data_IF_197304684151
#
_entry.id   IF_197304684151
#
_cell.length_a   1.000
_cell.length_b   1.000
_cell.length_c   1.000
_cell.angle_alpha   90.00
_cell.angle_beta   90.00
_cell.angle_gamma   90.00
#
_symmetry.space_group_name_H-M   'P 1'
#
loop_
_entity.id
_entity.type
_entity.pdbx_description
1 polymer ?
#
# COMPACT_ATOMS: atom_id res chain seq x y z
N UNK A 1 -5.50 12.63 2.22
CA UNK A 1 -5.05 11.46 2.28
C UNK A 1 -5.41 10.02 2.66
N UNK A 2 -6.47 10.08 3.93
CA UNK A 2 -6.63 9.18 4.66
C UNK A 2 -7.98 8.22 3.96
N UNK A 3 -8.55 9.16 3.01
CA UNK A 3 -9.98 8.83 2.60
C UNK A 3 -9.96 7.14 2.01
N UNK A 4 -8.80 7.10 1.45
CA UNK A 4 -9.27 5.40 0.74
C UNK A 4 -8.71 4.74 1.98
N UNK A 5 -8.53 5.15 3.09
CA UNK A 5 -8.04 3.62 4.07
C UNK A 5 -9.67 3.96 5.02
N UNK A 6 -10.17 5.11 5.02
CA UNK A 6 -11.42 5.56 5.68
C UNK A 6 -12.34 4.75 5.16
N UNK A 7 -12.29 4.43 3.40
CA UNK A 7 -13.18 3.97 2.80
C UNK A 7 -13.77 2.83 3.01
N UNK A 8 -12.42 1.95 2.65
CA UNK A 8 -11.85 0.65 2.90
C UNK A 8 -12.31 0.45 4.09
N UNK A 9 -12.12 0.73 5.45
CA UNK A 9 -12.47 0.82 6.65
C UNK A 9 -13.75 0.49 7.03
N UNK A 10 -14.52 1.44 6.20
CA UNK A 10 -16.24 2.08 6.12
C UNK A 10 -17.32 0.46 5.03
N UNK A 11 -16.15 0.43 4.24
CA UNK A 11 -17.22 -0.81 3.16
C UNK A 11 -16.70 -2.27 4.13
N UNK A 12 -15.27 -2.44 5.11
CA UNK A 12 -14.91 -3.58 5.74
C UNK A 12 -16.02 -3.68 6.88
N UNK A 13 -16.17 -2.47 7.76
CA UNK A 13 -17.40 -2.40 8.90
C UNK A 13 -18.78 -2.67 7.87
N UNK A 14 -19.37 -2.06 7.03
CA UNK A 14 -20.71 -2.39 6.12
C UNK A 14 -20.69 -3.86 6.28
N UNK A 15 -19.91 -4.56 5.34
CA UNK A 15 -20.25 -6.12 5.49
C UNK A 15 -20.12 -6.61 6.42
N UNK A 16 -19.47 -6.30 7.33
CA UNK A 16 -19.40 -7.17 8.89
C UNK A 16 -20.94 -7.03 9.45
N UNK A 17 -21.58 -5.58 9.37
CA UNK A 17 -22.58 -5.44 9.89
C UNK A 17 -23.71 -6.03 9.09
N UNK A 18 -23.74 -6.28 7.54
CA UNK A 18 -24.16 -7.41 6.93
C UNK A 18 -24.43 -9.02 7.15
N UNK A 19 -23.52 -9.34 7.86
CA UNK A 19 -22.77 -10.59 8.45
C UNK A 19 -23.48 -10.68 9.82
N UNK A 20 -23.87 -9.51 10.19
CA UNK A 20 -24.07 -9.72 11.90
C UNK A 20 -22.64 -10.15 12.86
N UNK A 21 -21.66 -10.15 12.22
CA UNK A 21 -19.98 -10.51 12.81
C UNK A 21 -19.28 -9.75 13.02
N UNK A 22 -18.62 -9.73 14.31
CA UNK A 22 -17.46 -8.83 14.89
C UNK A 22 -16.30 -8.56 13.73
N UNK A 23 -15.99 -7.22 13.62
CA UNK A 23 -15.01 -6.64 12.81
C UNK A 23 -13.76 -7.60 13.02
N UNK A 24 -12.80 -8.35 12.23
CA UNK A 24 -12.07 -8.95 12.23
C UNK A 24 -10.63 -8.50 11.81
N UNK A 25 -9.41 -8.63 12.36
CA UNK A 25 -8.26 -8.35 11.91
C UNK A 25 -7.53 -8.54 10.94
N UNK A 26 -8.38 -9.55 10.06
CA UNK A 26 -8.21 -10.43 8.93
C UNK A 26 -8.84 -9.45 7.92
N UNK A 27 -10.05 -8.87 8.23
CA UNK A 27 -10.87 -7.73 7.43
C UNK A 27 -9.97 -6.43 7.39
N UNK A 28 -9.50 -6.36 8.65
CA UNK A 28 -8.64 -4.76 8.41
C UNK A 28 -7.95 -4.57 7.54
N UNK A 29 -6.91 -5.79 7.89
CA UNK A 29 -5.28 -5.78 7.05
C UNK A 29 -6.01 -5.99 5.38
N UNK A 30 -7.17 -6.98 4.95
CA UNK A 30 -7.78 -6.65 3.86
C UNK A 30 -7.76 -4.91 2.72
N UNK A 31 -8.63 -4.66 4.20
CA UNK A 31 -9.07 -3.24 4.08
C UNK A 31 -8.06 -2.28 3.79
N UNK A 32 -6.55 -2.21 4.86
CA UNK A 32 -5.12 -1.47 4.45
C UNK A 32 -5.19 -1.82 3.18
N UNK A 33 -4.79 -3.24 2.72
CA UNK A 33 -3.92 -3.44 2.24
C UNK A 33 -5.18 -3.41 0.63
N UNK A 34 -6.20 -3.19 0.22
CA UNK A 34 -7.03 -2.28 -0.66
C UNK A 34 -6.54 -1.28 -0.84
N UNK A 35 -6.70 -0.53 0.52
CA UNK A 35 -6.59 1.07 0.55
C UNK A 35 -5.33 1.65 0.18
N UNK A 36 -4.27 0.86 0.52
CA UNK A 36 -2.99 0.96 0.24
C UNK A 36 -2.66 0.89 -0.97
N UNK A 37 -3.13 -0.14 -2.06
CA UNK A 37 -2.95 -0.57 -3.09
C UNK A 37 -3.74 0.59 -4.13
N UNK A 38 -4.57 1.10 -4.18
CA UNK A 38 -5.54 1.98 -4.38
C UNK A 38 -4.71 3.73 -4.55
N UNK A 39 -3.90 3.66 -3.77
CA UNK A 39 -2.77 5.09 -3.88
C UNK A 39 -1.53 4.91 -4.34
N UNK A 40 -1.29 3.88 -4.58
CA UNK A 40 -0.26 3.12 -5.49
C UNK A 40 -0.53 3.67 -7.27
N UNK A 41 -1.75 3.45 -7.36
CA UNK A 41 -1.87 3.77 -8.79
C UNK A 41 -1.66 5.35 -9.01
N UNK A 42 -2.71 6.46 -8.65
CA UNK A 42 -2.06 7.47 -8.33
C UNK A 42 -0.75 7.89 -8.63
N UNK A 43 0.11 7.31 -7.31
CA UNK A 43 1.53 7.49 -7.18
C UNK A 43 2.46 7.15 -8.32
N UNK A 44 1.70 6.02 -9.01
CA UNK A 44 2.91 5.35 -10.16
C UNK A 44 2.92 6.35 -11.45
N UNK A 45 1.65 6.70 -11.56
CA UNK A 45 0.70 8.13 -12.94
C UNK A 45 1.83 8.96 -12.77
N UNK A 46 1.80 9.73 -11.35
CA UNK A 46 2.59 10.89 -11.28
C UNK A 46 4.18 10.65 -11.76
N UNK A 47 5.00 9.62 -11.62
CA UNK A 47 6.59 9.14 -10.93
C UNK A 47 6.64 8.43 -12.55
N UNK A 48 5.79 8.17 -13.42
CA UNK A 48 5.82 7.96 -14.70
C UNK A 48 5.97 8.99 -15.75
N UNK A 49 4.70 9.75 -15.28
CA UNK A 49 4.64 11.10 -16.40
C UNK A 49 6.26 12.02 -15.95
N UNK A 50 6.97 12.22 -14.96
CA UNK A 50 7.81 12.99 -14.52
C UNK A 50 9.23 12.68 -15.07
N UNK A 51 9.07 10.44 -15.42
CA UNK A 51 10.33 9.92 -15.87
C UNK A 51 10.16 10.32 -17.39
N UNK A 52 8.99 9.97 -18.03
CA UNK A 52 8.81 10.31 -19.41
C UNK A 52 8.93 11.89 -19.62
N UNK A 53 8.97 12.81 -19.09
CA UNK A 53 9.10 14.16 -19.63
C UNK A 53 10.62 14.61 -19.04
N UNK A 54 11.22 13.75 -18.57
CA UNK A 54 13.16 13.98 -18.35
C UNK A 54 13.75 13.00 -18.33
N UNK A 55 13.49 11.84 -19.21
CA UNK A 55 14.37 11.10 -20.34
C UNK A 55 14.42 11.44 -20.77
N UNK A 56 14.07 11.89 -22.05
CA UNK A 56 14.85 12.48 -23.17
C UNK A 56 15.85 13.81 -23.10
N UNK A 57 15.74 14.29 -21.81
CA UNK A 57 16.96 15.21 -21.30
C UNK A 57 17.95 14.62 -20.86
N UNK A 58 18.00 13.47 -20.16
CA UNK A 58 19.24 12.89 -19.85
C UNK A 58 20.00 12.46 -21.34
N UNK A 59 18.82 12.17 -22.10
CA UNK A 59 19.78 11.67 -23.28
C UNK A 59 20.42 12.82 -24.43
N UNK A 60 20.09 13.84 -24.21
CA UNK A 60 20.63 15.09 -24.72
C UNK A 60 21.76 15.44 -24.77
N UNK A 61 22.80 15.41 -25.89
CA UNK A 61 24.27 15.80 -25.83
C UNK A 61 24.11 17.03 -26.73
N UNK A 62 23.48 17.96 -26.54
CA UNK A 62 23.68 19.50 -27.15
C UNK A 62 24.20 20.50 -26.01
N UNK A 63 24.91 22.04 -26.21
CA UNK A 63 25.20 22.55 -25.63
C UNK A 63 24.15 22.78 -24.48
N UNK A 64 24.31 22.97 -22.93
CA UNK A 64 23.54 23.34 -21.87
C UNK A 64 22.69 21.84 -21.53
N UNK A 65 23.57 21.06 -22.00
CA UNK A 65 22.95 19.68 -21.55
C UNK A 65 23.58 19.02 -20.24
N UNK A 66 24.82 19.05 -20.03
CA UNK A 66 25.89 19.49 -18.97
C UNK A 66 25.27 19.93 -17.91
N UNK A 67 24.25 21.29 -17.73
CA UNK A 67 23.55 21.67 -16.66
C UNK A 67 22.41 21.57 -16.51
N UNK A 68 21.30 20.67 -17.57
CA UNK A 68 19.69 20.51 -17.18
C UNK A 68 20.20 18.85 -16.60
N UNK A 69 21.13 17.81 -17.06
CA UNK A 69 20.79 16.98 -16.00
C UNK A 69 21.64 16.91 -14.69
N UNK A 70 22.87 17.86 -14.41
CA UNK A 70 23.42 18.35 -13.12
C UNK A 70 22.02 18.45 -12.63
N UNK A 71 20.40 19.43 -12.80
CA UNK A 71 19.14 19.47 -12.21
C UNK A 71 18.51 18.41 -12.18
N UNK A 72 18.60 17.73 -13.42
CA UNK A 72 17.26 16.57 -13.40
C UNK A 72 17.46 15.62 -12.88
N UNK A 73 19.31 14.98 -12.94
CA UNK A 73 19.49 14.10 -11.92
C UNK A 73 18.86 13.45 -10.86
N UNK A 74 19.20 14.84 -9.58
CA UNK A 74 19.08 14.32 -8.34
C UNK A 74 17.56 14.21 -8.39
N UNK A 75 16.75 15.32 -9.11
CA UNK A 75 15.01 15.28 -8.73
C UNK A 75 14.51 13.54 -9.23
N UNK A 76 15.30 12.87 -10.33
CA UNK A 76 14.67 11.73 -10.29
C UNK A 76 15.06 10.69 -8.97
N UNK A 77 16.51 10.99 -8.86
CA UNK A 77 16.86 9.96 -7.55
C UNK A 77 15.59 10.20 -6.73
N UNK A 78 15.17 11.52 -6.13
CA UNK A 78 14.76 11.97 -5.31
C UNK A 78 13.21 11.67 -5.29
N UNK A 79 12.86 11.57 -6.25
CA UNK A 79 11.29 10.96 -6.54
C UNK A 79 11.26 9.63 -6.39
N UNK A 80 12.23 8.71 -7.08
CA UNK A 80 11.87 7.35 -6.86
C UNK A 80 12.49 7.13 -5.14
N UNK A 81 13.40 7.40 -4.18
CA UNK A 81 13.41 7.63 -3.23
C UNK A 81 12.15 7.55 -2.19
N UNK A 82 11.68 8.91 -2.52
CA UNK A 82 10.55 9.32 -1.50
C UNK A 82 9.78 9.01 -2.21
N UNK A 83 9.44 8.18 -3.25
CA UNK A 83 8.21 7.17 -3.53
C UNK A 83 8.27 5.95 -3.16
N UNK A 84 9.49 5.31 -3.18
CA UNK A 84 9.45 3.82 -2.30
C UNK A 84 9.60 3.94 -0.87
N UNK A 85 10.10 5.54 -0.16
CA UNK A 85 9.75 5.65 1.12
C UNK A 85 8.56 5.57 1.59
N UNK A 86 7.89 6.17 0.75
CA UNK A 86 6.15 6.63 1.15
C UNK A 86 5.48 5.23 0.99
N UNK A 87 5.67 4.37 -0.49
CA UNK A 87 5.35 3.09 -0.66
C UNK A 87 5.28 1.86 0.09
N UNK A 88 6.27 2.34 1.12
CA UNK A 88 6.48 1.30 1.85
C UNK A 88 6.57 1.72 3.81
N UNK A 89 6.65 2.67 3.64
CA UNK A 89 6.70 3.47 5.12
C UNK A 89 5.05 3.79 5.95
N UNK A 90 4.61 4.33 5.01
CA UNK A 90 2.82 4.54 5.30
C UNK A 90 2.14 3.25 5.31
N UNK A 91 2.37 2.20 4.57
CA UNK A 91 1.52 0.89 4.59
C UNK A 91 2.29 0.02 6.03
N UNK A 92 3.36 0.18 6.38
CA UNK A 92 3.98 0.01 7.19
C UNK A 92 3.98 0.77 8.96
N UNK A 93 3.86 1.99 8.83
CA UNK A 93 3.20 2.98 10.37
C UNK A 93 1.90 2.55 10.23
N UNK A 94 0.88 2.21 8.99
CA UNK A 94 -0.33 2.34 9.62
C UNK A 94 -0.84 0.66 9.90
N UNK A 95 -0.06 -0.26 9.61
CA UNK A 95 0.32 -1.47 10.36
C UNK A 95 0.35 -1.60 11.66
N UNK A 96 1.62 -0.94 12.09
CA UNK A 96 1.92 -0.81 13.10
C UNK A 96 0.77 -0.06 14.03
N UNK A 97 0.52 0.94 13.92
CA UNK A 97 -0.84 1.75 14.77
C UNK A 97 -1.43 1.40 14.93
N UNK A 98 -2.55 0.76 13.68
CA UNK A 98 -3.57 0.34 14.26
C UNK A 98 -3.24 -1.35 14.45
N UNK A 99 -2.07 -2.12 14.29
CA UNK A 99 -1.78 -3.29 14.79
C UNK A 99 -1.38 -3.12 16.55
N UNK A 100 -1.81 -1.88 16.59
CA UNK A 100 -1.25 -1.68 18.47
C UNK A 100 -2.71 -1.55 18.92
N UNK A 101 -4.00 -1.54 18.47
CA UNK A 101 -5.47 -1.06 18.87
C UNK A 101 -6.12 -1.77 18.62
N UNK A 102 -5.56 -3.23 18.11
CA UNK A 102 -6.76 -4.54 18.14
C UNK A 102 -5.71 -5.98 18.78
N UNK A 103 -6.45 -6.82 19.80
CA UNK A 103 -6.11 -7.83 20.47
C UNK A 103 -5.65 -9.09 19.53
N UNK A 104 -4.36 -9.36 19.80
CA UNK A 104 -3.65 -10.80 19.33
C UNK A 104 -4.30 -11.92 18.77
N UNK A 105 -5.99 -12.22 19.09
CA UNK A 105 -6.68 -13.10 19.05
C UNK A 105 -6.91 -13.83 17.61
N UNK A 106 -6.36 -13.55 16.56
CA UNK A 106 -6.43 -14.03 15.46
C UNK A 106 -5.26 -14.73 14.63
N UNK A 107 -4.48 -15.29 15.33
CA UNK A 107 -3.27 -16.44 15.08
C UNK A 107 -3.84 -17.79 15.31
N UNK A 108 -5.39 -17.55 16.76
CA UNK A 108 -5.75 -18.61 17.49
C UNK A 108 -6.82 -19.75 16.37
N UNK A 109 -7.14 -18.37 15.06
CA UNK A 109 -8.23 -19.29 14.53
C UNK A 109 -8.22 -20.17 13.48
N UNK A 110 -7.02 -19.81 12.54
CA UNK A 110 -6.14 -20.77 11.63
C UNK A 110 -5.67 -22.47 12.52
N UNK A 111 -5.94 -22.42 14.26
CA UNK A 111 -5.99 -23.25 14.42
C UNK A 111 -6.64 -24.05 15.13
N UNK A 112 -7.97 -23.60 15.19
CA UNK A 112 -9.55 -24.06 15.47
C UNK A 112 -10.03 -24.58 14.65
N UNK A 113 -9.32 -24.68 13.19
CA UNK A 113 -10.06 -25.85 12.25
C UNK A 113 -9.70 -27.17 12.67
N UNK A 114 -10.80 -27.61 13.37
CA UNK A 114 -10.81 -28.88 14.04
C UNK A 114 -9.79 -30.13 12.54
N UNK A 115 -9.11 -30.75 13.48
CA UNK A 115 -7.85 -31.61 12.72
C UNK A 115 -8.98 -32.92 12.56
N UNK A 116 -10.72 -32.92 12.80
CA UNK A 116 -11.29 -34.18 12.89
C UNK A 116 -11.88 -34.11 11.20
N UNK A 117 -12.11 -32.86 11.17
CA UNK A 117 -12.39 -32.49 9.02
C UNK A 117 -11.71 -33.04 8.56
N UNK A 118 -10.31 -33.06 8.14
CA UNK A 118 -9.27 -33.83 7.76
C UNK A 118 -9.42 -35.04 6.75
N UNK A 119 -9.98 -35.86 8.27
CA UNK A 119 -9.70 -37.25 7.88
C UNK A 119 -11.47 -37.84 7.96
N UNK A 120 -12.20 -36.92 7.56
CA UNK A 120 -13.74 -38.05 6.80
C UNK A 120 -13.72 -37.39 5.60
N UNK A 121 -12.73 -37.47 4.56
CA UNK A 121 -12.58 -37.71 3.05
C UNK A 121 -11.64 -38.27 2.96
N UNK A 122 -11.19 -39.45 3.38
CA UNK A 122 -10.56 -40.41 2.82
C UNK A 122 -11.21 -41.47 4.01
#
# INVERSE_FOLDING_TARGET
MLIYLEQAFATAKANCALQNRSLARSDLRAAIMYGAVERVRPKMMTVVAIMAGLVPILWSTGTGSEVMQRIAVPMIGGMISSTLLTLIVIPAVYGIVKGWRLPEWAESQLQTMPAELKLAAE
#
